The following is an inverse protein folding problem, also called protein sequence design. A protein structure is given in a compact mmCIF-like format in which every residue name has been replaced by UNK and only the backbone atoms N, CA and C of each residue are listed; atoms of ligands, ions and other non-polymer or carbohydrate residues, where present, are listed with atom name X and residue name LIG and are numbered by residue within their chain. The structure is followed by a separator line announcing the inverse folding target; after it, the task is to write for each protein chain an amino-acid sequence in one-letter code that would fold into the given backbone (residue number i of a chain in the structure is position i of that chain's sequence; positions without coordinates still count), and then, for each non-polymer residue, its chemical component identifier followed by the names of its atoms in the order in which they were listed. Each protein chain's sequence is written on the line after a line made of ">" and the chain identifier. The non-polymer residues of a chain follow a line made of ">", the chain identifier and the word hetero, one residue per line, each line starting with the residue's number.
data_IF_317057356209
#
_entry.id   IF_317057356209
#
_cell.length_a   1.000
_cell.length_b   1.000
_cell.length_c   1.000
_cell.angle_alpha   90.00
_cell.angle_beta   90.00
_cell.angle_gamma   90.00
#
_symmetry.space_group_name_H-M   'P 1'
#
loop_
_entity.id
_entity.type
_entity.pdbx_description
1 polymer ?
#
# COMPACT_ATOMS: atom_id res chain seq x y z
N UNK A 1 0.49 3.73 3.58
CA UNK A 1 0.46 2.14 3.15
C UNK A 1 -1.39 1.63 2.33
N UNK A 2 -1.04 0.93 1.56
CA UNK A 2 -2.17 0.83 1.05
C UNK A 2 -2.57 -0.62 1.93
N UNK A 3 -3.74 -0.80 1.60
CA UNK A 3 -4.53 -1.90 2.71
C UNK A 3 -5.82 -2.60 1.58
N UNK A 4 -6.01 -3.90 1.76
CA UNK A 4 -7.45 -4.53 0.91
C UNK A 4 -7.60 -5.76 1.93
N UNK A 5 -9.34 -5.94 2.27
CA UNK A 5 -9.31 -6.79 3.11
C UNK A 5 -10.94 -6.66 3.14
N UNK A 6 -11.92 -7.71 3.27
CA UNK A 6 -13.18 -7.97 3.12
C UNK A 6 -13.85 -7.41 5.14
N UNK A 7 -13.37 -7.56 5.77
CA UNK A 7 -13.86 -7.34 6.85
C UNK A 7 -13.31 -6.43 8.10
N UNK A 8 -14.05 -5.25 8.26
CA UNK A 8 -14.51 -3.83 8.16
C UNK A 8 -13.06 -4.21 10.22
N UNK A 9 -13.13 -5.13 10.64
CA UNK A 9 -12.91 -5.14 12.07
C UNK A 9 -11.01 -5.81 11.91
N UNK A 10 -10.88 -6.34 11.26
CA UNK A 10 -9.49 -6.63 10.72
C UNK A 10 -8.68 -5.60 10.08
N UNK A 11 -9.75 -5.08 9.10
CA UNK A 11 -9.09 -3.63 8.58
C UNK A 11 -8.40 -2.61 9.34
N UNK A 12 -9.83 -2.63 10.73
CA UNK A 12 -9.30 -1.52 12.11
C UNK A 12 -8.40 -1.26 12.40
N UNK A 13 -8.10 -2.52 12.89
CA UNK A 13 -7.10 -3.20 13.73
C UNK A 13 -5.30 -2.56 12.99
N UNK A 14 -5.28 -3.75 11.81
CA UNK A 14 -4.13 -3.32 10.87
C UNK A 14 -3.80 -1.79 10.78
N UNK A 15 -5.21 -0.95 10.32
CA UNK A 15 -4.98 0.59 10.31
C UNK A 15 -4.43 1.41 11.26
N UNK A 16 -4.87 1.00 12.40
CA UNK A 16 -4.72 1.40 14.07
C UNK A 16 -3.22 1.12 14.06
N UNK A 17 -2.52 -0.41 14.35
CA UNK A 17 -1.71 -0.80 14.11
C UNK A 17 -0.37 0.23 12.59
N UNK A 18 -0.87 0.30 12.04
CA UNK A 18 -0.25 0.87 11.10
C UNK A 18 -0.37 2.51 11.22
N UNK A 19 -0.58 3.03 12.09
CA UNK A 19 -0.48 4.49 12.35
C UNK A 19 0.05 4.60 13.32
N UNK A 20 -0.06 3.69 14.01
CA UNK A 20 0.98 3.65 15.31
C UNK A 20 2.16 3.91 15.25
N UNK A 21 2.61 3.31 13.75
CA UNK A 21 4.00 3.28 13.34
C UNK A 21 4.46 4.32 12.68
N UNK A 22 3.50 5.36 12.63
CA UNK A 22 3.39 6.73 11.79
C UNK A 22 3.48 7.00 10.40
N UNK A 23 2.67 5.66 9.80
CA UNK A 23 2.83 5.76 8.86
C UNK A 23 0.77 5.76 8.19
N UNK A 24 0.72 6.21 7.21
CA UNK A 24 -0.74 6.54 6.72
C UNK A 24 -1.30 5.47 6.06
N UNK A 25 -2.39 4.13 6.60
CA UNK A 25 -2.84 3.19 6.33
C UNK A 25 -3.89 3.95 5.24
N UNK A 26 -3.87 3.66 3.69
CA UNK A 26 -5.02 4.00 2.77
C UNK A 26 -5.81 2.20 2.54
N UNK A 27 -6.94 2.37 2.58
CA UNK A 27 -8.47 1.38 2.55
C UNK A 27 -8.05 1.24 0.53
N UNK A 28 -7.91 0.79 -0.04
CA UNK A 28 -7.83 -0.11 -1.24
C UNK A 28 -9.02 -0.71 -1.54
N UNK A 29 -9.93 -1.35 -0.74
CA UNK A 29 -11.23 -2.19 -0.42
C UNK A 29 -11.23 -3.70 -0.57
N UNK A 30 -12.02 -4.08 -1.17
CA UNK A 30 -11.93 -5.98 -0.96
C UNK A 30 -10.85 -6.53 -0.85
N UNK A 31 -10.49 -7.89 -0.04
CA UNK A 31 -9.46 -8.59 -0.40
C UNK A 31 -9.10 -9.12 -2.11
N UNK A 32 -10.26 -8.89 -3.12
CA UNK A 32 -9.45 -8.90 -4.52
C UNK A 32 -8.73 -8.10 -5.16
N UNK A 33 -8.56 -6.95 -4.45
CA UNK A 33 -7.52 -5.91 -4.59
C UNK A 33 -6.39 -6.01 -4.14
N UNK A 34 -5.96 -7.29 -3.43
CA UNK A 34 -4.75 -7.42 -2.87
C UNK A 34 -3.98 -7.88 -4.37
N UNK A 35 -4.16 -8.32 -5.29
CA UNK A 35 -4.13 -8.94 -6.36
C UNK A 35 -3.08 -7.98 -6.96
N UNK A 36 -3.84 -6.40 -7.25
CA UNK A 36 -3.67 -5.21 -7.54
C UNK A 36 -2.14 -4.72 -6.90
N UNK A 37 -2.29 -5.26 -5.61
CA UNK A 37 -1.31 -4.44 -5.07
C UNK A 37 0.07 -5.09 -4.55
N UNK A 38 0.06 -6.71 -5.03
CA UNK A 38 1.01 -7.36 -5.51
C UNK A 38 1.98 -7.07 -6.57
N UNK A 39 0.67 -6.76 -8.18
CA UNK A 39 1.17 -6.27 -9.32
C UNK A 39 2.07 -5.27 -8.97
N UNK A 40 1.36 -4.05 -8.08
CA UNK A 40 2.33 -2.97 -7.89
C UNK A 40 3.66 -3.32 -7.41
N UNK A 41 3.78 -4.44 -6.61
CA UNK A 41 5.12 -4.31 -5.86
C UNK A 41 5.67 -5.23 -7.13
N UNK A 42 5.54 -5.72 -8.12
CA UNK A 42 6.21 -6.16 -9.39
C UNK A 42 6.78 -4.65 -9.48
N UNK A 43 6.44 -3.81 -10.08
CA UNK A 43 6.03 -2.67 -11.13
C UNK A 43 7.22 -1.71 -10.46
N UNK A 44 7.34 -1.54 -8.85
CA UNK A 44 8.03 -0.81 -7.96
C UNK A 44 9.32 -1.72 -7.99
N UNK A 45 9.48 -3.29 -7.86
CA UNK A 45 10.89 -3.68 -7.86
C UNK A 45 11.18 -3.48 -9.23
N UNK A 46 10.71 -3.53 -10.49
CA UNK A 46 11.18 -3.63 -11.89
C UNK A 46 11.66 -1.77 -11.72
N UNK A 47 10.90 -1.02 -11.37
CA UNK A 47 11.41 0.53 -11.57
C UNK A 47 12.67 0.96 -10.52
N UNK A 48 12.88 0.12 -9.65
CA UNK A 48 13.95 0.48 -8.62
C UNK A 48 15.30 -0.28 -9.54
N UNK A 49 14.83 -1.48 -9.63
CA UNK A 49 16.15 -1.70 -10.56
C UNK A 49 16.58 -1.60 -12.07
N UNK A 50 15.38 -0.79 -12.86
CA UNK A 50 15.70 -0.37 -13.68
C UNK A 50 15.93 0.70 -14.56
N UNK A 51 14.60 1.67 -13.49
CA UNK A 51 14.59 2.94 -14.20
C UNK A 51 15.22 3.92 -12.78
N UNK A 52 14.85 3.89 -11.86
CA UNK A 52 15.40 4.53 -10.47
C UNK A 52 16.78 4.58 -10.42
N UNK A 53 17.26 3.32 -10.47
CA UNK A 53 18.85 2.46 -10.10
C UNK A 53 18.95 2.42 -8.58
N UNK A 54 17.76 2.47 -7.66
CA UNK A 54 17.68 2.14 -6.49
C UNK A 54 16.39 2.39 -6.24
N UNK A 55 16.26 1.76 -4.88
CA UNK A 55 14.61 1.54 -3.89
C UNK A 55 14.14 2.19 -3.40
N UNK A 56 15.20 3.92 -2.82
CA UNK A 56 15.18 4.79 -2.13
C UNK A 56 13.86 5.61 -2.99
N UNK A 57 12.74 5.38 -2.96
CA UNK A 57 11.78 5.98 -3.76
C UNK A 57 10.31 5.45 -3.57
N UNK A 58 9.32 5.87 -3.26
CA UNK A 58 8.03 5.57 -3.11
C UNK A 58 6.79 5.43 -3.70
N UNK A 59 5.93 4.74 -4.09
CA UNK A 59 4.53 5.13 -4.72
C UNK A 59 4.00 6.16 -3.79
N UNK A 60 3.89 7.28 -4.15
CA UNK A 60 2.49 8.77 -3.43
C UNK A 60 1.29 8.36 -3.45
N UNK A 61 0.33 8.79 -2.84
CA UNK A 61 -0.98 8.85 -3.06
C UNK A 61 -1.73 10.35 -2.27
N UNK A 62 -1.84 11.35 -3.51
CA UNK A 62 -1.99 12.36 -2.87
C UNK A 62 -4.04 12.28 -2.86
N UNK A 63 -4.47 12.37 -1.74
CA UNK A 63 -5.95 12.75 -2.03
C UNK A 63 -6.21 14.34 -1.92
N UNK A 64 -6.86 14.83 -2.33
CA UNK A 64 -7.59 16.15 -2.33
C UNK A 64 -8.73 15.63 -0.72
N UNK A 65 -8.82 16.08 -0.15
CA UNK A 65 -9.88 16.78 0.96
C UNK A 65 -10.78 17.53 0.72
#
# INVERSE_FOLDING_TARGET
>A
MLIAGDDAQPKATVSTFITSLGLRPLDTGPLEMARWLEGTGLVMMGLGRHGAGNFDFSLGVTTSA
#
